data_IF_412335611545
#
_entry.id   IF_412335611545
#
_cell.length_a   1.000
_cell.length_b   1.000
_cell.length_c   1.000
_cell.angle_alpha   90.00
_cell.angle_beta   90.00
_cell.angle_gamma   90.00
#
_symmetry.space_group_name_H-M   'P 1'
#
loop_
_entity.id
_entity.type
_entity.pdbx_description
1 polymer ?
#
# COMPACT_ATOMS: atom_id res chain seq x y z
N UNK A 1 9.72 -19.23 57.33
CA UNK A 1 10.25 -18.45 56.63
C UNK A 1 11.50 -18.74 55.25
N UNK A 2 12.25 -19.89 55.48
CA UNK A 2 12.86 -20.80 54.28
C UNK A 2 12.41 -20.77 52.92
N UNK A 3 11.35 -21.35 53.47
CA UNK A 3 10.32 -22.25 52.35
C UNK A 3 9.60 -21.21 51.26
N UNK A 4 9.28 -19.81 51.88
CA UNK A 4 8.58 -19.03 51.21
C UNK A 4 9.56 -18.19 50.04
N UNK A 5 11.35 -17.81 50.62
CA UNK A 5 11.72 -17.55 49.87
C UNK A 5 12.42 -18.68 48.37
N UNK A 6 12.15 -19.96 48.75
CA UNK A 6 12.28 -20.23 47.64
C UNK A 6 11.35 -20.78 46.60
N UNK A 7 9.95 -20.25 46.96
CA UNK A 7 8.87 -20.46 45.76
C UNK A 7 9.15 -18.80 44.87
N UNK A 8 9.20 -18.19 45.71
CA UNK A 8 9.93 -16.58 45.54
C UNK A 8 11.10 -16.69 44.15
N UNK A 9 12.05 -17.55 44.17
CA UNK A 9 12.91 -17.48 43.61
C UNK A 9 12.72 -18.13 42.13
N UNK A 10 11.92 -19.55 42.34
CA UNK A 10 11.48 -20.13 41.49
C UNK A 10 10.72 -19.41 40.90
N UNK A 11 9.56 -18.63 40.91
CA UNK A 11 8.74 -17.74 40.41
C UNK A 11 9.44 -17.14 39.33
N UNK A 12 10.70 -15.56 40.16
CA UNK A 12 11.29 -15.43 39.24
C UNK A 12 11.88 -15.99 38.53
N UNK A 13 12.56 -16.83 38.59
CA UNK A 13 13.42 -17.78 37.30
C UNK A 13 12.07 -17.88 36.31
N UNK A 14 11.14 -18.23 36.29
CA UNK A 14 9.78 -18.37 35.45
C UNK A 14 9.69 -16.83 34.82
N UNK A 15 9.52 -16.29 35.58
CA UNK A 15 9.29 -14.76 35.15
C UNK A 15 10.60 -13.89 33.74
N UNK A 16 11.98 -14.63 34.44
CA UNK A 16 12.41 -14.24 33.60
C UNK A 16 12.98 -15.03 32.47
N UNK A 17 12.68 -16.32 32.41
CA UNK A 17 12.70 -17.36 31.22
C UNK A 17 11.54 -16.89 30.55
N UNK A 18 10.34 -16.31 30.82
CA UNK A 18 9.55 -15.83 29.62
C UNK A 18 9.80 -14.16 29.22
N UNK A 19 10.89 -13.62 30.31
CA UNK A 19 10.85 -11.97 29.69
C UNK A 19 12.44 -12.56 28.74
N UNK A 20 13.08 -13.26 28.71
CA UNK A 20 13.59 -13.59 27.94
C UNK A 20 13.67 -13.74 26.31
N UNK A 21 12.76 -14.82 26.70
CA UNK A 21 12.06 -15.66 25.34
C UNK A 21 11.55 -14.40 24.57
N UNK A 22 10.65 -13.54 25.01
CA UNK A 22 9.87 -12.41 24.65
C UNK A 22 11.20 -11.16 24.06
N UNK A 23 12.54 -11.40 24.74
CA UNK A 23 13.58 -10.28 24.15
C UNK A 23 14.47 -10.98 23.28
N UNK A 24 14.01 -12.18 22.80
CA UNK A 24 14.85 -13.32 21.94
C UNK A 24 13.83 -13.15 20.54
N UNK A 25 12.32 -13.39 21.10
CA UNK A 25 11.68 -13.23 19.58
C UNK A 25 11.52 -12.39 19.17
N UNK A 26 11.42 -10.76 20.18
CA UNK A 26 10.89 -9.51 19.43
C UNK A 26 12.80 -8.87 18.70
N UNK A 27 13.75 -9.37 19.45
CA UNK A 27 15.02 -9.38 18.53
C UNK A 27 14.98 -9.44 17.18
N UNK A 28 14.42 -11.28 17.28
CA UNK A 28 14.40 -11.68 15.79
C UNK A 28 13.39 -11.00 14.63
N UNK A 29 12.14 -10.66 15.07
CA UNK A 29 11.28 -10.22 14.57
C UNK A 29 11.56 -8.71 14.23
N UNK A 30 11.85 -8.15 15.03
CA UNK A 30 12.33 -6.66 14.04
C UNK A 30 13.77 -6.79 13.40
N UNK A 31 14.76 -7.65 13.72
CA UNK A 31 15.92 -8.26 12.89
C UNK A 31 15.50 -8.38 11.25
N UNK A 32 14.42 -9.24 11.14
CA UNK A 32 13.33 -9.83 10.39
C UNK A 32 12.80 -9.03 9.87
N UNK A 33 11.97 -7.78 10.41
CA UNK A 33 11.28 -7.17 9.35
C UNK A 33 12.57 -6.15 9.12
N UNK A 34 13.33 -5.83 9.81
CA UNK A 34 14.63 -4.75 9.01
C UNK A 34 15.16 -5.66 8.01
N UNK A 35 15.39 -6.85 7.99
CA UNK A 35 15.98 -7.23 6.74
C UNK A 35 14.86 -7.21 5.63
N UNK A 36 13.53 -7.49 5.39
CA UNK A 36 12.58 -7.49 4.77
C UNK A 36 12.49 -6.12 4.08
N UNK A 37 12.57 -5.19 4.82
CA UNK A 37 12.59 -3.71 4.53
C UNK A 37 13.49 -3.37 3.82
N UNK A 38 14.60 -3.92 4.26
CA UNK A 38 15.86 -3.53 3.66
C UNK A 38 15.79 -4.46 2.26
N UNK A 39 14.98 -5.13 2.27
CA UNK A 39 15.35 -5.91 0.65
C UNK A 39 14.36 -5.52 -0.66
N UNK A 40 12.94 -4.81 0.17
CA UNK A 40 12.39 -3.99 -0.48
C UNK A 40 12.68 -2.61 -0.79
N UNK A 41 13.37 -2.17 0.00
CA UNK A 41 14.14 -0.52 -0.67
C UNK A 41 14.96 -0.82 -2.02
N UNK A 42 15.80 -2.46 -1.35
CA UNK A 42 16.63 -2.42 -2.48
C UNK A 42 16.06 -2.83 -3.94
N UNK A 43 15.12 -3.38 -3.76
CA UNK A 43 14.31 -3.97 -5.18
C UNK A 43 13.84 -2.46 -5.52
N UNK A 44 13.19 -2.01 -5.01
CA UNK A 44 12.65 -0.47 -5.35
C UNK A 44 13.53 0.45 -5.76
N UNK A 45 14.69 0.36 -5.58
CA UNK A 45 15.88 1.11 -5.87
C UNK A 45 16.45 0.88 -7.09
N UNK A 46 16.39 -0.31 -7.32
CA UNK A 46 17.17 -0.73 -8.54
C UNK A 46 16.21 -0.65 -9.94
N UNK A 47 14.59 -0.96 -9.88
CA UNK A 47 13.93 -0.50 -10.21
C UNK A 47 14.02 1.08 -11.04
N UNK A 48 14.14 1.91 -9.85
CA UNK A 48 14.19 2.88 -10.10
C UNK A 48 15.40 3.53 -10.97
N UNK A 49 16.98 2.93 -10.50
CA UNK A 49 18.26 3.32 -11.56
C UNK A 49 18.07 2.66 -13.29
N UNK A 50 16.49 1.45 -13.35
CA UNK A 50 16.66 0.77 -14.35
C UNK A 50 15.87 2.14 -15.00
N UNK A 51 15.08 2.58 -14.76
CA UNK A 51 13.67 3.72 -15.42
C UNK A 51 14.88 4.43 -16.13
N UNK A 52 16.05 5.22 -15.16
CA UNK A 52 16.20 6.22 -15.02
C UNK A 52 17.46 5.79 -16.42
N UNK A 53 18.18 4.90 -16.64
CA UNK A 53 19.26 4.27 -17.38
C UNK A 53 18.40 3.76 -19.05
N UNK A 54 16.96 3.82 -18.58
CA UNK A 54 16.15 2.83 -19.78
C UNK A 54 15.02 3.21 -19.71
N UNK A 55 14.72 4.89 -20.17
CA UNK A 55 13.36 5.23 -20.16
C UNK A 55 12.64 4.92 -20.52
N UNK A 56 11.32 4.39 -20.15
CA UNK A 56 9.85 3.73 -20.61
C UNK A 56 8.69 4.63 -20.98
N UNK A 57 8.14 4.23 -21.79
CA UNK A 57 6.81 4.51 -21.89
C UNK A 57 5.64 4.68 -20.72
N UNK A 58 5.05 5.73 -20.51
CA UNK A 58 3.79 5.76 -19.41
C UNK A 58 2.94 4.48 -19.49
N UNK A 59 2.58 3.80 -21.00
CA UNK A 59 1.91 2.96 -21.26
C UNK A 59 2.34 1.70 -20.72
N UNK A 60 3.83 1.78 -20.58
CA UNK A 60 5.02 0.75 -20.35
C UNK A 60 4.55 0.88 -18.65
N UNK A 61 4.85 1.69 -17.63
CA UNK A 61 5.27 1.65 -16.51
C UNK A 61 3.78 1.18 -16.09
N UNK A 62 2.84 1.98 -16.64
CA UNK A 62 1.65 1.24 -16.21
C UNK A 62 1.06 -0.15 -16.12
N UNK A 63 1.58 -0.83 -17.25
CA UNK A 63 1.57 -2.43 -17.16
C UNK A 63 2.24 -2.92 -16.45
N UNK A 64 3.39 -2.31 -16.06
CA UNK A 64 4.42 -2.76 -14.79
C UNK A 64 3.57 -2.99 -13.72
N UNK A 65 3.11 -1.00 -13.29
CA UNK A 65 2.38 -1.44 -12.12
C UNK A 65 1.21 -2.03 -11.91
N UNK A 66 0.29 -2.55 -13.03
CA UNK A 66 -0.66 -3.39 -12.71
C UNK A 66 -0.10 -4.83 -12.59
N UNK A 67 0.79 -5.26 -13.36
CA UNK A 67 2.40 -6.28 -12.45
C UNK A 67 1.93 -6.30 -11.53
N UNK A 68 2.82 -5.90 -10.55
CA UNK A 68 3.19 -5.99 -9.12
C UNK A 68 2.06 -5.80 -8.65
N UNK A 69 0.86 -5.06 -8.94
CA UNK A 69 -0.59 -4.95 -8.26
C UNK A 69 -0.92 -6.36 -8.04
N UNK A 70 -0.26 -6.89 -9.12
CA UNK A 70 -1.09 -8.67 -9.18
C UNK A 70 -0.06 -9.78 -7.95
N UNK A 71 0.58 -9.36 -8.14
CA UNK A 71 2.17 -10.02 -7.39
C UNK A 71 2.23 -9.36 -6.36
N UNK A 72 1.47 -8.47 -5.45
CA UNK A 72 1.61 -7.97 -4.28
C UNK A 72 3.03 -7.30 -3.71
N UNK A 73 3.57 -6.93 -4.98
CA UNK A 73 4.41 -5.72 -4.89
C UNK A 73 4.45 -4.71 -5.10
N UNK A 74 3.50 -4.01 -3.90
CA UNK A 74 2.65 -2.53 -3.66
C UNK A 74 3.74 -1.49 -4.14
N UNK A 75 4.98 -1.39 -3.23
CA UNK A 75 5.88 -0.92 -3.75
C UNK A 75 6.55 -0.43 -4.44
N UNK A 76 6.88 -1.21 -5.42
CA UNK A 76 7.04 -1.14 -6.86
C UNK A 76 5.87 -0.85 -7.75
N UNK A 77 4.74 -1.43 -7.34
CA UNK A 77 3.86 -0.33 -8.40
C UNK A 77 3.51 0.75 -7.98
N UNK A 78 3.31 1.71 -7.00
CA UNK A 78 3.18 3.11 -6.47
C UNK A 78 4.79 3.52 -7.11
N UNK A 79 5.97 3.04 -7.10
CA UNK A 79 7.21 3.45 -8.03
C UNK A 79 6.89 3.84 -9.61
N UNK A 80 6.17 2.79 -10.01
CA UNK A 80 6.06 2.55 -11.49
C UNK A 80 5.16 3.43 -11.72
N UNK A 81 3.77 3.39 -10.98
CA UNK A 81 2.78 4.60 -11.29
C UNK A 81 2.92 5.94 -10.99
N UNK A 82 3.78 6.02 -10.40
CA UNK A 82 4.13 7.53 -9.61
C UNK A 82 4.63 7.91 -11.19
N UNK A 83 5.99 7.44 -11.54
CA UNK A 83 6.69 7.87 -12.81
C UNK A 83 5.58 8.25 -14.42
N UNK A 84 4.96 6.61 -13.84
CA UNK A 84 3.98 7.17 -15.36
C UNK A 84 3.09 8.56 -15.39
N UNK A 85 2.52 8.76 -14.25
CA UNK A 85 2.12 9.60 -14.01
C UNK A 85 2.86 11.18 -13.77
N UNK A 86 4.00 10.84 -13.95
CA UNK A 86 5.06 12.16 -14.12
C UNK A 86 5.54 12.10 -15.75
N UNK A 87 5.26 11.01 -16.37
CA UNK A 87 6.02 10.84 -17.76
C UNK A 87 4.16 11.62 -18.65
N UNK A 88 3.24 11.02 -18.31
CA UNK A 88 2.28 11.74 -18.61
C UNK A 88 0.69 12.11 -18.05
N UNK A 89 0.68 13.34 -17.25
CA UNK A 89 -0.01 13.91 -16.51
C UNK A 89 -1.64 13.74 -17.50
N UNK A 90 -1.72 13.17 -18.45
CA UNK A 90 -3.17 13.29 -19.35
C UNK A 90 -3.56 11.69 -19.09
N UNK A 91 -2.63 10.75 -18.89
CA UNK A 91 -2.46 9.66 -19.08
C UNK A 91 -3.91 8.67 -17.75
N UNK A 92 -4.96 8.71 -17.78
CA UNK A 92 -6.41 8.31 -16.72
C UNK A 92 -5.78 7.12 -15.68
N UNK A 93 -5.36 5.31 -16.82
CA UNK A 93 -4.99 4.70 -16.27
C UNK A 93 -3.89 4.50 -14.78
N UNK A 94 -2.69 5.78 -15.63
CA UNK A 94 -2.08 5.72 -14.47
C UNK A 94 -2.48 6.60 -12.90
N UNK A 95 -3.33 7.16 -13.22
CA UNK A 95 -3.83 7.77 -11.54
C UNK A 95 -5.08 6.86 -11.30
N UNK A 96 -5.73 6.04 -11.78
CA UNK A 96 -6.67 5.19 -11.32
C UNK A 96 -5.91 3.77 -10.79
N UNK A 97 -4.89 3.17 -11.64
CA UNK A 97 -4.22 2.47 -10.22
C UNK A 97 -3.04 3.14 -9.73
N UNK A 98 -2.62 4.15 -9.62
CA UNK A 98 -1.68 4.54 -8.26
C UNK A 98 -2.81 4.83 -7.34
N UNK A 99 -4.22 5.30 -7.30
CA UNK A 99 -5.15 5.25 -6.37
C UNK A 99 -5.47 4.24 -5.44
N UNK A 100 -5.50 2.88 -7.06
CA UNK A 100 -5.82 1.46 -5.85
C UNK A 100 -4.54 1.03 -5.00
N UNK A 101 -3.20 1.75 -5.59
CA UNK A 101 -2.02 1.35 -4.80
C UNK A 101 -2.03 1.84 -3.40
N UNK A 102 -2.46 3.66 -3.41
CA UNK A 102 -2.35 3.98 -2.07
C UNK A 102 -3.53 3.33 -1.76
N UNK A 103 -4.54 2.92 -1.70
CA UNK A 103 -5.66 2.33 -1.39
C UNK A 103 -5.18 1.07 -0.37
N UNK A 104 -4.43 -0.04 -1.13
CA UNK A 104 -3.98 -1.21 -0.52
C UNK A 104 -3.12 -0.62 0.56
N UNK A 105 -2.08 0.33 0.85
CA UNK A 105 -1.31 0.99 1.44
C UNK A 105 -1.97 1.97 2.50
N UNK A 106 -3.44 1.43 2.56
CA UNK A 106 -4.84 2.18 3.55
C UNK A 106 -4.15 4.00 3.81
N UNK A 107 -3.26 4.38 2.13
CA UNK A 107 -2.78 6.06 2.21
C UNK A 107 -4.39 6.64 1.73
N UNK A 108 -5.43 6.81 2.45
CA UNK A 108 -6.38 6.98 1.30
C UNK A 108 -6.79 8.38 1.33
N UNK A 109 -6.42 9.39 1.89
CA UNK A 109 -6.22 11.02 1.26
C UNK A 109 -5.37 10.66 -0.35
N UNK A 110 -4.32 10.26 -0.32
CA UNK A 110 -3.84 10.47 -1.38
C UNK A 110 -4.19 9.16 -2.49
N UNK A 111 -4.86 8.66 -2.62
CA UNK A 111 -6.01 7.42 -3.12
C UNK A 111 -6.83 8.32 -3.16
N UNK A 112 -7.20 9.28 -2.60
CA UNK A 112 -8.77 10.22 -3.90
C UNK A 112 -8.13 10.97 -4.38
N UNK A 113 -7.22 11.99 -3.52
CA UNK A 113 -6.25 13.04 -4.81
C UNK A 113 -5.89 12.21 -6.39
N UNK A 114 -5.75 11.07 -6.30
CA UNK A 114 -5.06 10.80 -7.38
C UNK A 114 -6.33 10.01 -7.99
N UNK A 115 -7.15 9.60 -7.21
CA UNK A 115 -8.71 9.16 -8.05
C UNK A 115 -9.79 9.97 -8.44
N UNK A 116 -9.65 11.83 -7.69
CA UNK A 116 -9.96 13.05 -8.66
C UNK A 116 -9.33 13.29 -9.78
N UNK A 117 -7.86 13.03 -9.91
CA UNK A 117 -7.21 13.27 -11.19
C UNK A 117 -7.68 12.20 -12.53
N UNK A 118 -8.07 10.98 -11.75
CA UNK A 118 -8.85 10.00 -12.82
C UNK A 118 -9.96 10.28 -13.06
N UNK A 119 -10.92 11.07 -11.96
CA UNK A 119 -12.08 11.27 -12.81
C UNK A 119 -12.53 13.05 -13.67
N UNK A 120 -11.09 13.39 -13.26
CA UNK A 120 -10.96 14.94 -14.18
C UNK A 120 -10.98 14.50 -15.86
N UNK A 121 -10.32 13.66 -15.64
CA UNK A 121 -9.61 12.75 -16.97
C UNK A 121 -10.45 12.32 -17.77
N UNK A 122 -11.36 11.12 -16.78
CA UNK A 122 -12.46 10.67 -17.39
C UNK A 122 -13.68 10.53 -16.20
N UNK A 123 -14.54 11.38 -16.62
CA UNK A 123 -15.48 10.97 -15.49
C UNK A 123 -16.56 10.16 -15.58
N UNK A 124 -16.54 9.40 -16.97
CA UNK A 124 -17.59 8.31 -16.85
C UNK A 124 -16.71 7.03 -16.84
N UNK A 125 -15.37 7.00 -16.42
CA UNK A 125 -15.02 5.70 -16.46
C UNK A 125 -15.18 5.09 -14.44
N UNK A 126 -16.34 3.79 -14.80
CA UNK A 126 -16.45 2.76 -14.02
C UNK A 126 -15.88 2.47 -12.80
N UNK A 127 -14.70 2.37 -13.05
CA UNK A 127 -13.65 1.79 -12.43
C UNK A 127 -12.90 2.99 -10.98
N UNK A 128 -12.72 3.95 -11.82
CA UNK A 128 -12.32 5.13 -10.89
C UNK A 128 -13.76 5.13 -10.05
N UNK A 129 -15.07 5.46 -10.29
CA UNK A 129 -15.84 6.11 -9.24
C UNK A 129 -15.89 4.86 -8.69
N UNK A 130 -15.90 3.68 -8.50
CA UNK A 130 -15.48 2.45 -7.56
C UNK A 130 -14.63 2.87 -6.60
N UNK A 131 -13.57 2.94 -7.23
CA UNK A 131 -12.14 3.64 -6.35
C UNK A 131 -12.24 4.24 -5.32
N UNK A 132 -12.79 5.42 -6.06
CA UNK A 132 -13.54 6.61 -5.46
C UNK A 132 -14.38 6.20 -3.98
N UNK A 133 -15.28 5.86 -4.32
CA UNK A 133 -16.26 5.29 -2.93
C UNK A 133 -16.13 4.39 -2.16
N UNK A 134 -14.46 3.25 -2.40
CA UNK A 134 -13.94 3.11 -1.22
C UNK A 134 -12.66 4.04 -0.70
N UNK A 135 -12.47 4.88 -1.18
CA UNK A 135 -11.60 6.10 -0.58
C UNK A 135 -12.59 7.21 -0.04
N UNK A 136 -13.56 7.24 0.01
CA UNK A 136 -14.59 8.33 1.17
C UNK A 136 -15.19 6.92 1.65
N UNK A 137 -15.45 5.97 1.63
CA UNK A 137 -15.78 5.30 2.84
C UNK A 137 -14.47 5.25 3.34
N UNK A 138 -13.43 4.70 3.76
CA UNK A 138 -12.42 4.88 4.51
C UNK A 138 -12.12 6.31 5.04
N UNK A 139 -12.17 7.30 4.35
CA UNK A 139 -12.29 8.82 5.15
C UNK A 139 -13.63 9.11 5.92
N UNK A 140 -14.58 8.33 5.81
CA UNK A 140 -15.36 8.58 6.83
C UNK A 140 -16.91 9.40 6.25
N UNK A 141 -16.87 9.59 4.82
CA UNK A 141 -17.41 10.50 4.35
C UNK A 141 -18.79 9.34 3.30
N UNK A 142 -19.36 8.72 4.03
CA UNK A 142 -20.06 8.15 3.77
C UNK A 142 -21.43 8.33 2.12
N UNK A 143 -21.77 10.03 2.65
CA UNK A 143 -22.69 10.44 1.54
C UNK A 143 -21.71 10.37 0.47
N UNK A 144 -20.79 10.83 -0.12
CA UNK A 144 -20.15 11.09 -1.20
C UNK A 144 -19.60 9.70 -1.72
N UNK A 145 -19.43 8.59 -0.59
CA UNK A 145 -19.03 6.96 -1.34
C UNK A 145 -20.11 6.16 -1.55
N UNK A 146 -21.61 6.79 -1.31
CA UNK A 146 -23.05 6.48 -2.04
C UNK A 146 -22.84 6.99 -3.47
N UNK A 147 -22.93 8.27 -3.62
CA UNK A 147 -22.60 8.94 -4.68
C UNK A 147 -21.97 8.18 -5.79
N UNK A 148 -20.66 8.08 -5.34
CA UNK A 148 -19.53 7.33 -5.93
C UNK A 148 -19.91 5.97 -6.45
N UNK A 149 -20.84 5.35 -5.31
CA UNK A 149 -20.84 3.92 -5.60
C UNK A 149 -22.10 3.95 -6.35
N UNK A 150 -23.15 4.81 -6.32
CA UNK A 150 -24.19 4.74 -7.88
C UNK A 150 -23.42 5.34 -8.85
N UNK A 151 -22.55 6.06 -9.39
CA UNK A 151 -22.12 6.66 -10.46
C UNK A 151 -21.40 5.26 -11.23
N UNK A 152 -20.94 4.69 -10.12
CA UNK A 152 -19.94 3.31 -11.13
C UNK A 152 -20.81 2.45 -11.47
N UNK A 153 -21.99 2.13 -10.88
CA UNK A 153 -23.20 1.08 -10.86
C UNK A 153 -23.84 1.95 -12.56
N UNK A 154 -24.12 3.08 -12.50
CA UNK A 154 -24.44 3.42 -14.06
C UNK A 154 -23.54 3.41 -14.93
N UNK A 155 -22.60 4.01 -15.13
CA UNK A 155 -21.69 3.95 -16.06
C UNK A 155 -21.05 2.13 -16.48
N UNK A 156 -21.11 1.81 -15.29
CA UNK A 156 -20.75 0.17 -16.07
C UNK A 156 -21.61 -0.59 -16.86
N UNK A 157 -22.94 0.07 -17.09
CA UNK A 157 -24.31 -0.46 -17.74
C UNK A 157 -24.00 0.28 -18.95
N UNK A 158 -23.48 1.38 -19.31
CA UNK A 158 -23.67 1.91 -20.70
C UNK A 158 -22.50 1.08 -22.01
#
# INVERSE_FOLDING_TARGET
MRKVQFYLLIIALLFLGFWTAKILSWQTFKTYTKNLQATEEDITQNYKENLDKNPVTASKLVKDGVRFLKGGETDLAQVALEQATKQDPKYRDAFVYLGNVYLQQNQNQKALEALEKAKDLDPLHPYTWQLLSVAYQRLGQEEKASEAAGKAKEFEKK
#
